data_IF_155112720822
#
_entry.id   IF_155112720822
#
_cell.length_a   1.000
_cell.length_b   1.000
_cell.length_c   1.000
_cell.angle_alpha   90.00
_cell.angle_beta   90.00
_cell.angle_gamma   90.00
#
_symmetry.space_group_name_H-M   'P 1'
#
loop_
_entity.id
_entity.type
_entity.pdbx_description
1 polymer ?
#
# COMPACT_ATOMS: atom_id res chain seq x y z
N UNK A 1 -1.31 5.09 -17.32
CA UNK A 1 -1.54 6.63 -17.00
C UNK A 1 -3.54 6.98 -16.65
N UNK A 2 -3.41 7.32 -16.03
CA UNK A 2 -4.95 8.03 -15.64
C UNK A 2 -4.90 9.34 -15.61
N UNK A 3 -5.58 9.94 -16.98
CA UNK A 3 -5.60 11.34 -16.92
C UNK A 3 -6.74 11.81 -15.91
N UNK A 4 -6.46 12.56 -14.72
CA UNK A 4 -6.83 13.66 -14.25
C UNK A 4 -7.52 14.93 -14.80
N UNK A 5 -8.94 14.73 -15.36
CA UNK A 5 -9.37 15.97 -16.08
C UNK A 5 -9.32 17.22 -14.86
N UNK A 6 -8.84 18.24 -14.86
CA UNK A 6 -8.95 19.24 -14.23
C UNK A 6 -9.85 20.54 -14.20
N UNK A 7 -10.94 20.54 -13.74
CA UNK A 7 -12.30 21.41 -14.52
C UNK A 7 -11.31 22.55 -14.41
N UNK A 8 -11.70 23.37 -15.29
CA UNK A 8 -11.77 24.94 -15.42
C UNK A 8 -11.24 25.83 -14.27
N UNK A 9 -10.18 26.61 -13.85
CA UNK A 9 -9.96 27.32 -12.82
C UNK A 9 -9.34 28.17 -13.42
N UNK A 10 -9.92 29.32 -12.66
CA UNK A 10 -9.53 30.69 -13.52
C UNK A 10 -7.86 31.13 -13.84
N UNK A 11 -7.29 31.89 -15.00
CA UNK A 11 -5.83 31.70 -15.17
C UNK A 11 -5.01 31.94 -14.33
N UNK A 12 -5.96 32.77 -13.05
CA UNK A 12 -4.67 33.36 -12.37
C UNK A 12 -4.37 32.55 -10.92
N UNK A 13 -5.44 31.36 -11.09
CA UNK A 13 -4.70 30.13 -10.06
C UNK A 13 -4.01 29.36 -9.89
N UNK A 14 -3.38 29.28 -11.56
CA UNK A 14 -2.97 28.01 -11.82
C UNK A 14 -1.03 28.30 -11.66
N UNK A 15 -0.85 29.68 -11.37
CA UNK A 15 1.01 29.66 -11.53
C UNK A 15 1.33 29.81 -10.01
N UNK A 16 0.42 30.08 -8.58
CA UNK A 16 0.65 30.26 -7.34
C UNK A 16 0.38 28.52 -7.38
N UNK A 17 0.04 27.58 -7.63
CA UNK A 17 -0.03 26.16 -7.47
C UNK A 17 0.94 25.26 -7.92
N UNK A 18 1.19 25.75 -9.11
CA UNK A 18 2.82 25.05 -9.17
C UNK A 18 4.02 25.90 -8.75
N UNK A 19 3.89 27.04 -8.32
CA UNK A 19 5.28 27.56 -7.46
C UNK A 19 4.84 26.62 -6.45
N UNK A 20 4.68 26.45 -5.38
CA UNK A 20 3.83 25.78 -4.50
C UNK A 20 5.07 24.53 -4.38
N UNK A 21 4.47 23.70 -5.51
CA UNK A 21 4.32 22.26 -5.63
C UNK A 21 6.23 22.06 -6.22
N UNK A 22 6.50 22.74 -6.52
CA UNK A 22 7.84 22.78 -6.94
C UNK A 22 8.84 23.33 -6.19
N UNK A 23 8.22 23.79 -5.03
CA UNK A 23 9.14 24.31 -3.95
C UNK A 23 9.27 23.25 -2.78
N UNK A 24 8.06 22.79 -2.43
CA UNK A 24 8.10 21.53 -1.81
C UNK A 24 8.93 20.61 -2.08
N UNK A 25 9.01 20.12 -3.51
CA UNK A 25 9.78 19.22 -4.38
C UNK A 25 11.28 19.59 -4.28
N UNK A 26 11.42 20.52 -4.11
CA UNK A 26 12.77 21.16 -4.10
C UNK A 26 13.81 21.09 -2.55
N UNK A 27 12.55 21.06 -1.54
CA UNK A 27 12.86 21.19 0.13
C UNK A 27 12.83 20.03 0.56
N UNK A 28 12.55 19.01 -0.22
CA UNK A 28 12.61 17.51 0.42
C UNK A 28 13.70 16.95 -0.42
N UNK A 29 14.57 17.52 -0.88
CA UNK A 29 15.75 17.08 -2.00
C UNK A 29 16.74 17.37 -1.19
N UNK A 30 17.06 17.89 -0.05
CA UNK A 30 18.53 18.85 0.43
C UNK A 30 18.64 18.62 1.94
N UNK A 31 18.04 17.48 2.65
CA UNK A 31 18.93 17.12 3.62
C UNK A 31 19.76 15.65 3.75
N UNK A 32 20.61 15.38 3.18
CA UNK A 32 21.49 13.81 3.78
C UNK A 32 22.63 14.58 3.05
N UNK A 33 23.16 15.17 4.09
CA UNK A 33 24.59 15.28 3.94
C UNK A 33 25.75 14.14 3.86
N UNK A 34 26.77 13.49 2.81
CA UNK A 34 27.33 12.64 2.92
C UNK A 34 28.46 12.81 3.86
N UNK A 35 29.02 12.01 4.34
CA UNK A 35 29.70 11.34 5.26
C UNK A 35 30.80 10.18 4.88
N UNK A 36 31.73 10.70 4.56
CA UNK A 36 32.84 9.62 3.65
C UNK A 36 33.37 8.72 5.07
N UNK A 37 33.05 7.67 4.88
CA UNK A 37 33.57 6.38 5.50
C UNK A 37 33.57 5.35 4.27
N UNK A 38 34.36 4.52 4.23
CA UNK A 38 34.88 3.80 3.33
C UNK A 38 34.52 2.63 4.94
N UNK A 39 33.58 2.04 4.87
CA UNK A 39 33.42 1.21 5.81
C UNK A 39 33.12 -0.42 4.65
N UNK A 40 33.19 -1.83 4.80
CA UNK A 40 33.62 -2.70 5.06
C UNK A 40 31.86 -3.43 5.32
N UNK A 41 31.34 -3.92 3.71
CA UNK A 41 30.09 -4.49 4.03
C UNK A 41 29.80 -4.70 5.35
N UNK A 42 28.84 -4.15 6.14
CA UNK A 42 27.83 -4.37 7.58
C UNK A 42 27.09 -5.53 7.29
N UNK A 43 27.27 -6.65 7.20
CA UNK A 43 25.73 -7.32 8.04
C UNK A 43 24.60 -6.45 8.02
N UNK A 44 23.52 -6.50 7.35
CA UNK A 44 22.35 -5.69 8.65
C UNK A 44 21.83 -7.49 9.48
N UNK A 45 22.43 -7.15 10.73
CA UNK A 45 21.88 -8.10 11.64
C UNK A 45 21.13 -8.25 11.84
N UNK A 46 19.64 -8.90 11.53
CA UNK A 46 18.84 -9.41 12.07
C UNK A 46 18.94 -9.68 13.19
N UNK A 47 18.94 -9.27 14.21
CA UNK A 47 19.67 -9.94 15.31
C UNK A 47 18.15 -10.55 16.46
N UNK A 48 18.53 -11.94 15.50
CA UNK A 48 17.36 -13.45 16.10
C UNK A 48 17.75 -14.59 15.70
N UNK A 49 17.66 -15.23 16.73
CA UNK A 49 17.91 -16.50 17.36
C UNK A 49 17.00 -17.47 15.79
N UNK A 50 17.63 -17.90 14.55
CA UNK A 50 17.29 -18.71 14.20
C UNK A 50 16.46 -19.89 14.35
N UNK A 51 16.67 -20.72 15.46
CA UNK A 51 16.09 -21.40 16.18
C UNK A 51 14.75 -21.26 16.65
N UNK A 52 14.67 -20.16 17.18
CA UNK A 52 13.69 -19.28 17.88
C UNK A 52 13.37 -18.22 17.25
N UNK A 53 12.73 -17.99 15.75
CA UNK A 53 12.32 -16.61 15.28
C UNK A 53 11.53 -16.15 15.87
N UNK A 54 11.11 -14.82 15.42
CA UNK A 54 10.67 -14.29 16.44
C UNK A 54 8.98 -14.37 15.62
N UNK A 55 7.68 -14.23 15.86
CA UNK A 55 6.57 -14.51 15.46
C UNK A 55 6.46 -14.11 14.34
N UNK A 56 6.58 -12.62 14.27
CA UNK A 56 6.67 -11.08 12.84
C UNK A 56 7.40 -11.79 11.72
N UNK A 57 8.60 -12.99 12.20
CA UNK A 57 8.59 -13.00 11.12
C UNK A 57 8.61 -14.52 10.27
N UNK A 58 7.51 -15.19 10.99
CA UNK A 58 7.00 -16.41 10.38
C UNK A 58 5.77 -15.90 9.69
N UNK A 59 5.24 -16.60 8.14
CA UNK A 59 3.73 -16.53 7.56
C UNK A 59 2.61 -16.74 8.51
N UNK A 60 1.74 -15.81 8.81
CA UNK A 60 1.09 -16.40 9.48
C UNK A 60 -0.14 -17.63 9.19
N UNK A 61 0.21 -18.50 8.25
CA UNK A 61 -0.23 -18.91 7.48
C UNK A 61 0.88 -20.97 7.60
N UNK A 62 2.18 -20.79 8.36
CA UNK A 62 3.03 -21.35 8.78
C UNK A 62 2.91 -21.46 10.81
N UNK A 63 2.32 -20.34 11.08
CA UNK A 63 2.60 -20.24 12.51
C UNK A 63 1.74 -21.58 13.29
N UNK A 64 0.86 -22.01 13.22
CA UNK A 64 0.53 -23.15 13.73
C UNK A 64 1.28 -24.53 13.55
N UNK A 65 1.60 -24.61 12.48
CA UNK A 65 3.00 -25.87 12.13
C UNK A 65 4.11 -25.70 13.45
N UNK A 66 4.66 -24.15 13.16
CA UNK A 66 5.97 -23.92 13.71
C UNK A 66 6.01 -24.04 14.77
N UNK A 67 4.48 -22.89 15.84
CA UNK A 67 4.47 -23.49 17.13
C UNK A 67 4.18 -25.02 17.58
N UNK A 68 3.69 -26.02 16.75
CA UNK A 68 3.35 -27.02 17.27
C UNK A 68 4.92 -27.74 17.45
N UNK A 69 5.68 -27.50 16.58
CA UNK A 69 6.94 -28.23 16.27
C UNK A 69 8.34 -27.92 16.53
N UNK A 70 8.04 -26.53 17.01
CA UNK A 70 9.27 -25.82 17.16
C UNK A 70 10.31 -25.98 16.37
N UNK A 71 10.11 -25.98 15.19
CA UNK A 71 11.34 -26.14 13.88
C UNK A 71 10.98 -25.77 12.84
N UNK A 72 12.10 -24.71 12.44
CA UNK A 72 11.91 -23.92 11.30
C UNK A 72 12.51 -24.51 9.89
N UNK A 73 12.89 -25.60 10.21
CA UNK A 73 13.86 -26.16 9.34
C UNK A 73 12.88 -27.22 8.23
N UNK A 74 11.83 -27.72 8.76
CA UNK A 74 10.77 -28.33 7.70
C UNK A 74 10.36 -27.21 6.78
N UNK A 75 10.36 -26.03 7.41
CA UNK A 75 9.82 -24.79 6.46
C UNK A 75 10.74 -24.09 5.45
N UNK A 76 11.94 -24.62 6.18
CA UNK A 76 13.59 -24.14 5.23
C UNK A 76 13.74 -25.09 4.29
N UNK A 77 12.97 -26.81 4.53
CA UNK A 77 13.66 -27.43 3.43
C UNK A 77 12.73 -27.67 2.13
N UNK A 78 11.08 -27.15 2.07
CA UNK A 78 10.68 -26.70 1.02
C UNK A 78 11.35 -26.52 0.05
N UNK A 79 12.37 -25.43 0.42
CA UNK A 79 12.58 -24.24 -0.39
C UNK A 79 13.91 -24.27 -1.63
N UNK A 80 14.11 -25.88 -1.66
CA UNK A 80 15.07 -26.31 -3.16
C UNK A 80 16.26 -25.19 -2.90
N UNK A 81 16.95 -25.52 -4.05
CA UNK A 81 18.61 -25.00 -4.40
C UNK A 81 17.89 -23.37 -4.73
N UNK A 82 19.07 -22.32 -4.59
CA UNK A 82 18.56 -21.15 -4.54
C UNK A 82 17.27 -20.03 -4.86
N UNK A 83 17.01 -20.22 -3.09
CA UNK A 83 15.90 -18.98 -3.30
C UNK A 83 15.88 -17.93 -4.05
N UNK A 84 16.86 -17.03 -4.46
CA UNK A 84 17.02 -16.10 -5.20
C UNK A 84 16.47 -16.37 -6.70
N UNK A 85 16.51 -17.86 -7.14
CA UNK A 85 15.80 -17.89 -8.62
C UNK A 85 14.74 -18.73 -8.31
N UNK A 86 14.18 -19.70 -7.12
CA UNK A 86 13.06 -20.58 -7.05
C UNK A 86 11.98 -19.73 -6.88
N UNK A 87 10.96 -19.58 -7.04
CA UNK A 87 9.62 -19.12 -7.45
C UNK A 87 8.93 -20.03 -7.36
N UNK A 88 8.57 -21.52 -6.98
CA UNK A 88 8.10 -22.50 -6.57
C UNK A 88 7.69 -22.02 -5.12
N UNK A 89 8.24 -21.72 -4.25
CA UNK A 89 8.34 -21.78 -3.16
C UNK A 89 8.39 -20.56 -1.97
N UNK A 90 7.97 -20.22 -0.99
CA UNK A 90 8.11 -18.65 -0.43
C UNK A 90 9.21 -18.60 0.17
N UNK A 91 10.08 -17.65 -0.16
CA UNK A 91 11.46 -17.78 0.52
C UNK A 91 11.22 -16.96 2.25
N UNK A 92 12.84 -17.92 3.08
CA UNK A 92 12.45 -17.31 4.44
C UNK A 92 12.57 -15.82 4.59
N UNK A 93 11.45 -15.35 5.24
CA UNK A 93 11.97 -14.01 5.46
C UNK A 93 13.22 -13.36 6.38
N UNK A 94 13.49 -11.95 6.57
CA UNK A 94 14.86 -11.91 7.57
C UNK A 94 16.08 -12.68 7.75
N UNK A 95 16.37 -13.53 6.61
CA UNK A 95 17.19 -14.35 6.30
C UNK A 95 18.59 -13.92 5.33
N UNK A 96 19.60 -14.03 5.32
CA UNK A 96 20.37 -13.43 4.62
C UNK A 96 20.85 -14.58 3.90
N UNK A 97 20.96 -14.18 2.55
CA UNK A 97 21.82 -14.83 1.48
C UNK A 97 22.66 -14.83 1.05
N UNK A 98 23.88 -15.68 0.90
CA UNK A 98 25.01 -14.89 0.48
C UNK A 98 25.15 -15.65 -0.95
N UNK A 99 26.59 -15.68 -1.73
CA UNK A 99 27.20 -16.35 -3.00
C UNK A 99 26.93 -17.63 -3.16
N UNK A 100 27.35 -18.22 -2.30
CA UNK A 100 26.57 -19.73 -2.23
C UNK A 100 25.03 -20.20 -2.50
N UNK A 101 24.15 -19.30 -1.97
CA UNK A 101 22.91 -19.22 -1.76
C UNK A 101 21.88 -18.74 -3.18
N UNK A 102 23.08 -17.63 -3.57
CA UNK A 102 22.21 -16.94 -4.73
C UNK A 102 23.84 -16.12 -5.89
N UNK A 103 24.20 -17.35 -6.13
CA UNK A 103 25.27 -17.11 -6.96
C UNK A 103 24.71 -15.71 -7.90
N UNK A 104 26.11 -14.70 -7.73
CA UNK A 104 25.83 -13.34 -8.69
C UNK A 104 26.36 -13.52 -9.91
N UNK A 105 25.71 -13.08 -10.97
CA UNK A 105 26.09 -12.94 -12.28
C UNK A 105 26.80 -12.39 -12.76
N UNK A 106 27.58 -11.73 -11.85
CA UNK A 106 28.83 -10.88 -12.23
C UNK A 106 29.84 -10.84 -10.81
N UNK A 107 31.24 -11.25 -11.08
CA UNK A 107 31.97 -11.48 -9.87
C UNK A 107 32.41 -10.66 -9.96
N UNK A 108 33.26 -10.68 -8.42
CA UNK A 108 34.25 -9.79 -8.16
C UNK A 108 35.45 -9.88 -8.82
N UNK A 109 36.53 -9.20 -9.34
CA UNK A 109 37.94 -9.06 -9.89
C UNK A 109 38.75 -10.00 -8.52
N UNK A 110 39.62 -11.28 -8.68
CA UNK A 110 40.66 -11.50 -7.97
C UNK A 110 41.30 -10.67 -7.17
N UNK A 111 42.00 -10.90 -6.19
CA UNK A 111 42.57 -9.89 -5.25
C UNK A 111 44.18 -9.47 -6.04
N UNK A 112 44.60 -10.75 -7.00
CA UNK A 112 45.32 -10.28 -8.07
C UNK A 112 45.66 -9.53 -9.22
N UNK A 113 44.28 -9.00 -9.24
CA UNK A 113 43.84 -7.98 -10.58
C UNK A 113 44.19 -6.31 -9.98
N UNK A 114 45.00 -5.69 -11.24
CA UNK A 114 44.98 -4.54 -10.73
C UNK A 114 44.19 -3.81 -10.01
N UNK A 115 43.11 -4.13 -10.09
CA UNK A 115 41.58 -3.55 -9.17
C UNK A 115 41.07 -4.24 -8.47
N UNK A 116 41.40 -5.03 -7.44
CA UNK A 116 41.32 -5.94 -6.85
C UNK A 116 39.53 -5.49 -6.17
N UNK A 117 38.49 -6.05 -5.27
CA UNK A 117 37.08 -6.11 -5.26
C UNK A 117 36.27 -4.76 -6.40
N UNK A 118 36.69 -4.67 -7.50
CA UNK A 118 35.79 -4.73 -8.38
C UNK A 118 35.08 -5.32 -9.51
N UNK A 119 34.09 -4.96 -10.08
CA UNK A 119 33.03 -5.95 -10.81
C UNK A 119 33.34 -6.14 -11.57
N UNK A 120 33.77 -7.54 -12.23
CA UNK A 120 33.91 -7.81 -13.86
C UNK A 120 33.02 -7.34 -14.80
N UNK A 121 33.83 -6.94 -15.83
CA UNK A 121 33.55 -5.70 -16.89
C UNK A 121 32.76 -4.35 -16.59
N UNK A 122 33.02 -3.86 -15.41
CA UNK A 122 33.55 -2.05 -15.38
C UNK A 122 33.59 -1.50 -16.08
N UNK A 123 34.67 -1.77 -16.94
CA UNK A 123 35.11 -1.47 -17.90
C UNK A 123 34.96 -1.93 -19.36
N UNK A 124 33.86 -2.01 -19.33
CA UNK A 124 33.19 -3.02 -20.98
C UNK A 124 32.73 -1.54 -22.17
N UNK A 125 33.49 -1.21 -22.69
CA UNK A 125 32.20 -0.74 -23.65
C UNK A 125 30.93 -0.93 -24.30
N UNK A 126 30.14 -0.22 -23.92
CA UNK A 126 29.17 -0.73 -24.70
C UNK A 126 28.04 0.49 -25.22
N UNK A 127 26.79 -0.49 -25.98
CA UNK A 127 26.24 0.67 -26.70
C UNK A 127 24.37 -0.45 -26.33
N UNK A 128 24.10 0.57 -25.20
CA UNK A 128 23.86 2.41 -25.20
C UNK A 128 24.91 2.56 -24.25
N UNK A 129 25.05 4.08 -24.05
CA UNK A 129 25.86 4.47 -23.07
C UNK A 129 25.93 4.46 -21.84
N UNK A 130 24.69 3.98 -21.39
CA UNK A 130 24.13 3.70 -19.82
C UNK A 130 24.54 2.44 -19.77
N UNK A 131 24.52 1.24 -20.51
CA UNK A 131 25.25 0.13 -20.24
C UNK A 131 26.89 0.08 -20.40
N UNK A 132 27.53 1.15 -20.36
CA UNK A 132 28.79 1.35 -20.87
C UNK A 132 29.72 1.59 -19.56
N UNK A 133 30.49 1.21 -19.13
CA UNK A 133 31.35 1.25 -18.04
C UNK A 133 30.94 1.23 -16.56
N UNK A 134 30.12 0.44 -16.61
CA UNK A 134 29.88 0.08 -15.21
C UNK A 134 29.50 -1.69 -15.10
N UNK A 135 29.17 -2.04 -13.79
CA UNK A 135 28.98 -3.48 -13.49
C UNK A 135 28.83 -3.71 -12.00
N UNK A 136 27.70 -4.37 -11.78
CA UNK A 136 27.24 -4.47 -9.98
C UNK A 136 27.57 -5.99 -10.02
N UNK A 137 28.36 -6.23 -9.15
CA UNK A 137 28.14 -7.57 -8.35
C UNK A 137 27.01 -7.56 -6.96
N UNK A 138 26.31 -8.54 -6.96
CA UNK A 138 26.03 -9.06 -5.78
C UNK A 138 26.27 -9.61 -4.92
N UNK A 139 26.07 -9.10 -3.68
CA UNK A 139 27.37 -9.25 -2.37
C UNK A 139 26.10 -10.27 -1.32
N UNK A 140 24.53 -9.93 -1.44
CA UNK A 140 23.62 -10.33 -0.58
C UNK A 140 22.52 -9.92 -0.67
N UNK A 141 21.43 -11.13 -0.56
CA UNK A 141 19.93 -11.11 -1.36
C UNK A 141 19.66 -11.52 0.78
N UNK A 142 17.79 -10.59 0.88
CA UNK A 142 17.30 -11.34 1.92
C UNK A 142 16.23 -10.90 1.40
N UNK A 143 15.00 -11.79 1.81
CA UNK A 143 13.52 -11.25 1.94
C UNK A 143 12.91 -10.81 3.08
N UNK A 144 12.37 -9.67 3.08
CA UNK A 144 11.16 -9.23 4.44
C UNK A 144 10.07 -8.81 3.99
N UNK A 145 8.82 -8.53 4.87
CA UNK A 145 7.83 -7.97 4.65
C UNK A 145 8.38 -6.35 4.33
N UNK A 146 6.96 -6.02 3.07
CA UNK A 146 7.42 -4.08 2.70
C UNK A 146 5.86 -4.10 3.43
N UNK A 147 6.04 -2.63 3.14
CA UNK A 147 4.73 -1.50 3.92
C UNK A 147 3.21 -2.42 3.31
N UNK A 148 2.57 -2.30 4.10
CA UNK A 148 0.99 -3.17 3.91
C UNK A 148 0.53 -2.02 2.98
N UNK A 149 -0.60 -2.94 1.97
CA UNK A 149 -1.02 -2.06 0.80
C UNK A 149 -2.92 -2.54 1.41
N UNK A 150 -3.62 -1.41 1.40
CA UNK A 150 -4.55 -1.92 1.96
C UNK A 150 -5.89 -2.02 0.55
N UNK A 151 -6.75 -3.05 0.68
CA UNK A 151 -7.90 -3.17 0.19
C UNK A 151 -8.58 -2.23 -0.56
N UNK A 152 -8.90 -1.57 -1.48
CA UNK A 152 -9.86 -0.28 -1.23
C UNK A 152 -11.19 -0.99 -0.81
N UNK A 153 -11.50 0.22 -0.29
CA UNK A 153 -13.19 -0.29 0.51
C UNK A 153 -13.11 -1.18 1.24
N UNK A 154 -12.42 -1.70 2.10
CA UNK A 154 -12.76 -3.10 2.62
C UNK A 154 -13.12 -3.27 4.06
N UNK A 155 -13.45 -1.64 4.31
CA UNK A 155 -13.71 -0.65 6.11
C UNK A 155 -14.80 -2.06 6.91
N UNK A 156 -14.37 -2.30 7.66
CA UNK A 156 -15.42 -2.80 8.74
C UNK A 156 -15.75 -2.28 9.33
N UNK A 157 -17.29 -2.72 10.19
CA UNK A 157 -17.55 -1.97 11.63
C UNK A 157 -18.46 -3.02 12.20
N UNK A 158 -18.28 -2.77 13.19
CA UNK A 158 -19.12 -3.59 14.09
C UNK A 158 -20.78 -2.91 14.25
N UNK A 159 -21.34 -2.96 13.97
CA UNK A 159 -22.30 -4.22 14.46
C UNK A 159 -22.25 -5.70 13.11
N UNK A 160 -21.57 -5.35 12.05
CA UNK A 160 -21.67 -5.79 10.56
C UNK A 160 -20.67 -6.99 10.13
N UNK A 161 -21.24 -8.12 10.17
CA UNK A 161 -20.17 -9.08 9.41
C UNK A 161 -19.01 -8.83 8.69
N UNK A 162 -17.74 -8.84 8.76
CA UNK A 162 -16.44 -7.92 8.12
C UNK A 162 -16.22 -9.20 7.36
N UNK A 163 -16.14 -9.10 6.44
CA UNK A 163 -15.59 -10.07 5.05
C UNK A 163 -14.80 -9.63 4.12
N UNK A 164 -14.07 -10.56 3.46
CA UNK A 164 -13.17 -9.82 1.67
C UNK A 164 -13.30 -10.95 1.14
N UNK A 165 -13.80 -10.76 -0.04
CA UNK A 165 -14.03 -11.54 -1.26
C UNK A 165 -12.50 -12.04 -1.63
N UNK A 166 -12.52 -13.10 -2.30
CA UNK A 166 -11.67 -13.63 -3.27
C UNK A 166 -11.42 -12.87 -4.77
N UNK A 167 -12.03 -11.86 -5.09
CA UNK A 167 -12.52 -11.07 -6.06
C UNK A 167 -11.71 -9.71 -5.91
N UNK A 168 -11.84 -9.25 -5.08
CA UNK A 168 -11.02 -8.09 -4.03
C UNK A 168 -9.63 -8.40 -4.13
N UNK A 169 -9.41 -7.23 -5.10
CA UNK A 169 -7.32 -6.57 -5.56
C UNK A 169 -6.79 -5.14 -5.10
N UNK A 170 -5.50 -5.55 -4.56
CA UNK A 170 -4.73 -4.56 -4.39
C UNK A 170 -3.73 -4.44 -5.13
N UNK A 171 -3.01 -2.84 -5.53
CA UNK A 171 -2.11 -3.06 -5.97
C UNK A 171 -0.36 -2.79 -5.34
N UNK A 172 0.30 -4.02 -5.65
CA UNK A 172 1.88 -3.50 -4.75
C UNK A 172 2.71 -3.71 -6.47
N UNK A 173 3.69 -2.91 -5.39
CA UNK A 173 5.10 -2.49 -5.89
C UNK A 173 5.08 -1.05 -5.98
N UNK A 174 6.52 -0.79 -5.79
CA UNK A 174 7.07 1.02 -5.81
C UNK A 174 8.04 0.98 -6.64
N UNK A 175 8.44 2.43 -7.10
CA UNK A 175 9.39 2.76 -7.77
C UNK A 175 10.86 2.56 -7.12
N UNK A 176 11.29 2.23 -8.94
CA UNK A 176 12.65 2.11 -8.08
C UNK A 176 13.71 3.32 -7.71
N UNK A 177 14.17 2.87 -6.06
CA UNK A 177 14.58 3.92 -5.68
C UNK A 177 15.99 4.17 -6.26
N UNK A 178 16.74 3.07 -7.63
CA UNK A 178 18.07 3.58 -8.31
C UNK A 178 17.63 3.99 -9.68
N UNK A 179 18.16 4.65 -9.82
CA UNK A 179 17.78 5.38 -12.07
C UNK A 179 18.97 5.47 -12.14
N UNK A 180 19.47 6.00 -13.76
CA UNK A 180 20.16 5.96 -14.65
C UNK A 180 21.30 4.68 -15.01
N UNK A 181 22.38 5.21 -14.92
CA UNK A 181 23.14 4.33 -15.52
C UNK A 181 23.05 2.79 -13.97
N UNK A 182 23.02 3.11 -12.66
CA UNK A 182 23.49 2.05 -11.89
C UNK A 182 21.86 1.20 -11.72
N UNK A 183 20.80 1.88 -12.26
CA UNK A 183 19.53 1.24 -12.29
C UNK A 183 19.22 0.39 -13.24
N UNK A 184 19.65 0.15 -14.62
CA UNK A 184 20.65 -0.32 -15.67
C UNK A 184 21.36 -1.72 -15.50
N UNK A 185 22.26 -1.25 -14.67
CA UNK A 185 23.53 -2.37 -13.99
C UNK A 185 22.94 -3.15 -13.23
N UNK A 186 21.50 -3.13 -12.24
CA UNK A 186 20.81 -3.22 -10.84
C UNK A 186 20.14 -4.54 -11.90
N UNK A 187 19.56 -4.37 -12.96
CA UNK A 187 18.84 -5.36 -14.15
C UNK A 187 19.60 -6.54 -14.15
N UNK A 188 21.26 -6.60 -14.80
CA UNK A 188 21.95 -6.96 -15.44
C UNK A 188 22.90 -8.12 -14.20
N UNK A 189 23.06 -7.01 -13.55
CA UNK A 189 23.79 -7.88 -11.79
C UNK A 189 23.09 -8.38 -10.94
N UNK A 190 21.74 -8.28 -10.87
CA UNK A 190 20.79 -9.04 -9.80
C UNK A 190 20.32 -10.27 -10.38
N UNK A 191 20.57 -11.08 -9.65
CA UNK A 191 19.86 -12.61 -9.91
C UNK A 191 18.43 -12.79 -10.18
N UNK A 192 17.77 -13.85 -11.08
CA UNK A 192 16.88 -14.06 -11.00
C UNK A 192 15.54 -12.85 -11.31
N UNK A 193 16.20 -12.05 -12.55
CA UNK A 193 15.56 -11.10 -12.70
C UNK A 193 14.78 -10.01 -11.69
N UNK A 194 15.36 -8.32 -12.67
CA UNK A 194 15.03 -7.19 -11.88
C UNK A 194 13.44 -6.63 -12.14
N UNK A 195 12.65 -6.55 -11.74
CA UNK A 195 11.73 -5.17 -12.06
C UNK A 195 10.61 -4.54 -10.53
N UNK A 196 10.87 -3.62 -10.96
CA UNK A 196 9.97 -2.25 -9.89
C UNK A 196 8.49 -2.62 -10.65
N UNK A 197 8.28 -3.54 -11.48
CA UNK A 197 6.66 -3.70 -12.00
C UNK A 197 5.99 -3.86 -11.12
N UNK A 198 4.59 -3.02 -10.88
CA UNK A 198 3.60 -3.43 -10.04
C UNK A 198 2.92 -4.75 -10.81
N UNK A 199 2.65 -5.46 -9.26
CA UNK A 199 0.98 -6.35 -9.68
C UNK A 199 0.80 -6.32 -9.00
N UNK A 200 -0.50 -6.85 -8.97
CA UNK A 200 -2.07 -7.19 -8.23
C UNK A 200 -2.28 -8.30 -7.44
N UNK A 201 -2.59 -7.90 -6.29
CA UNK A 201 -2.39 -9.12 -5.24
C UNK A 201 -4.19 -9.18 -4.91
N UNK A 202 -4.42 -10.67 -5.06
CA UNK A 202 -5.92 -10.77 -4.81
C UNK A 202 -6.09 -11.29 -3.59
N UNK A 203 -7.97 -10.77 -3.14
CA UNK A 203 -7.94 -10.91 -1.74
C UNK A 203 -8.40 -12.55 -1.53
N UNK A 204 -8.43 -12.81 -0.24
CA UNK A 204 -8.99 -14.70 -0.03
C UNK A 204 -10.14 -14.17 0.93
N UNK A 205 -11.29 -15.41 0.95
CA UNK A 205 -12.32 -15.25 1.57
C UNK A 205 -11.96 -15.63 2.86
N UNK A 206 -11.84 -14.12 3.62
CA UNK A 206 -11.88 -14.64 5.21
C UNK A 206 -13.19 -13.81 5.69
N UNK A 207 -13.09 -14.26 7.04
CA UNK A 207 -14.29 -13.74 7.95
C UNK A 207 -13.71 -13.17 9.58
N UNK A 208 -13.93 -12.08 9.83
CA UNK A 208 -14.01 -11.68 11.08
C UNK A 208 -15.01 -10.94 11.95
N UNK A 209 -14.72 -11.52 12.83
CA UNK A 209 -15.91 -11.51 13.94
C UNK A 209 -15.44 -10.05 15.05
N UNK A 210 -15.63 -8.92 14.60
CA UNK A 210 -16.17 -7.57 15.46
C UNK A 210 -16.58 -7.18 16.83
N UNK A 211 -15.57 -6.77 17.76
CA UNK A 211 -16.60 -6.48 19.07
C UNK A 211 -16.99 -4.73 19.07
N UNK A 212 -17.89 -4.76 20.04
CA UNK A 212 -18.38 -3.68 20.18
C UNK A 212 -17.26 -2.64 20.54
N UNK A 213 -17.24 -1.34 19.42
CA UNK A 213 -16.06 -0.28 19.22
C UNK A 213 -14.91 -0.70 18.39
N UNK A 214 -14.73 -2.00 17.77
CA UNK A 214 -13.62 -2.62 17.04
C UNK A 214 -14.46 -2.49 15.21
N UNK A 215 -13.42 -1.73 14.74
CA UNK A 215 -13.60 -1.35 13.48
C UNK A 215 -12.30 -2.23 12.66
N UNK A 216 -11.86 -2.06 11.56
CA UNK A 216 -10.57 -2.07 10.68
C UNK A 216 -10.92 -2.40 9.32
N UNK A 217 -9.75 -3.06 8.64
CA UNK A 217 -9.99 -3.16 7.18
C UNK A 217 -9.06 -4.37 6.53
N UNK A 218 -9.14 -4.74 5.37
CA UNK A 218 -8.13 -5.91 5.15
C UNK A 218 -6.86 -5.41 4.25
N UNK A 219 -5.69 -5.87 4.36
CA UNK A 219 -4.48 -5.35 4.19
C UNK A 219 -3.96 -6.34 3.18
N UNK A 220 -2.90 -6.31 1.96
CA UNK A 220 -2.14 -7.05 1.70
C UNK A 220 -0.55 -7.03 2.16
N UNK A 221 0.34 -7.56 3.07
CA UNK A 221 1.70 -7.35 3.42
C UNK A 221 2.55 -8.49 2.34
N UNK A 222 2.87 -7.44 1.46
CA UNK A 222 3.85 -8.05 0.03
C UNK A 222 5.09 -8.67 0.78
N UNK A 223 5.92 -9.50 0.37
CA UNK A 223 7.30 -9.98 0.24
C UNK A 223 7.97 -8.78 -0.36
N UNK A 224 9.21 -8.20 0.23
CA UNK A 224 9.85 -7.89 -0.85
C UNK A 224 11.33 -8.34 -0.67
N UNK A 225 11.88 -8.72 -2.41
CA UNK A 225 13.19 -9.25 -2.35
C UNK A 225 14.51 -8.30 -1.95
N UNK A 226 15.29 -7.74 -1.21
CA UNK A 226 16.27 -7.14 -1.42
C UNK A 226 17.51 -7.49 -1.75
N UNK A 227 18.42 -7.17 -2.36
CA UNK A 227 19.60 -7.70 -2.82
C UNK A 227 20.53 -6.25 -2.73
N UNK A 228 21.68 -6.01 -1.98
CA UNK A 228 22.84 -5.83 -1.93
C UNK A 228 24.28 -5.98 -2.88
N UNK A 229 24.28 -5.00 -3.09
CA UNK A 229 25.86 -5.01 -4.27
C UNK A 229 26.72 -3.85 -4.09
N UNK A 230 28.41 -4.22 -4.97
CA UNK A 230 28.97 -2.91 -5.13
C UNK A 230 28.56 -2.44 -7.00
N UNK A 231 28.75 -1.56 -6.69
CA UNK A 231 28.53 -0.93 -8.08
C UNK A 231 29.75 -0.44 -8.46
N UNK A 232 30.75 -1.19 -9.53
CA UNK A 232 31.60 -0.29 -10.00
C UNK A 232 31.64 -0.28 -11.48
N UNK A 233 32.10 1.70 -11.63
CA UNK A 233 32.53 2.22 -12.64
C UNK A 233 33.38 3.00 -13.41
N UNK A 234 33.57 3.59 -14.90
CA UNK A 234 34.65 4.19 -15.18
C UNK A 234 34.01 5.41 -16.00
N UNK A 235 34.46 6.21 -15.57
CA UNK A 235 34.40 7.42 -16.65
C UNK A 235 34.25 7.40 -18.31
N UNK A 236 32.82 7.42 -18.91
CA UNK A 236 33.52 7.68 -20.38
C UNK A 236 33.82 8.49 -21.00
N UNK A 237 34.91 8.39 -22.17
CA UNK A 237 35.27 9.31 -22.98
C UNK A 237 34.00 10.69 -23.63
N UNK A 238 34.44 11.69 -23.91
CA UNK A 238 33.41 12.72 -23.83
C UNK A 238 32.62 12.11 -25.63
N UNK A 239 33.61 11.57 -26.13
CA UNK A 239 33.11 11.63 -27.75
C UNK A 239 33.68 9.56 -28.04
N UNK A 240 32.18 9.79 -28.59
CA UNK A 240 32.05 8.03 -28.91
C UNK A 240 32.89 8.07 -30.17
N UNK A 241 33.88 6.90 -30.26
CA UNK A 241 33.97 6.48 -31.13
C UNK A 241 33.36 5.23 -32.39
N UNK A 242 32.86 5.39 -33.25
CA UNK A 242 31.87 4.55 -34.07
C UNK A 242 30.66 4.03 -33.23
N UNK A 243 29.89 5.44 -32.15
CA UNK A 243 28.98 4.67 -31.35
C UNK A 243 29.61 4.02 -30.09
N UNK A 244 30.25 3.82 -30.28
CA UNK A 244 31.01 2.90 -28.74
C UNK A 244 31.57 3.87 -28.00
N UNK A 245 30.52 3.76 -26.13
CA UNK A 245 31.42 4.60 -25.51
C UNK A 245 32.49 3.67 -24.79
N UNK A 246 33.90 4.52 -24.85
CA UNK A 246 35.00 3.49 -24.34
C UNK A 246 35.09 4.40 -23.39
N UNK A 247 35.25 3.09 -22.63
CA UNK A 247 35.99 3.46 -20.77
C UNK A 247 37.09 3.86 -20.66
N UNK A 248 37.54 5.61 -19.54
CA UNK A 248 38.68 5.84 -19.03
C UNK A 248 39.37 5.00 -17.82
N UNK A 249 39.66 3.62 -18.25
CA UNK A 249 39.92 2.56 -17.79
C UNK A 249 41.66 2.74 -17.07
N UNK A 250 42.14 4.14 -17.84
CA UNK A 250 43.70 4.75 -16.83
C UNK A 250 43.47 5.36 -15.57
N UNK A 251 42.27 6.11 -15.66
CA UNK A 251 41.78 6.56 -14.21
C UNK A 251 41.61 5.78 -13.52
N UNK A 252 41.41 4.29 -13.72
CA UNK A 252 40.76 3.29 -12.82
C UNK A 252 39.11 3.37 -12.12
N UNK A 253 39.03 2.82 -11.86
CA UNK A 253 37.53 2.48 -11.53
C UNK A 253 36.85 3.26 -9.59
N UNK A 254 35.84 3.44 -9.95
CA UNK A 254 35.16 4.51 -8.77
C UNK A 254 33.85 2.88 -8.54
N UNK A 255 34.29 2.66 -7.37
CA UNK A 255 33.82 1.81 -6.33
C UNK A 255 32.12 2.42 -5.55
N UNK A 256 31.51 2.20 -5.70
CA UNK A 256 30.08 2.54 -4.55
C UNK A 256 29.82 0.87 -3.89
N UNK A 257 29.90 0.78 -2.84
CA UNK A 257 30.01 0.14 -1.74
C UNK A 257 28.45 -0.38 -1.36
N UNK A 258 27.99 -1.08 -1.14
CA UNK A 258 26.73 -1.55 -0.40
C UNK A 258 25.67 -1.21 -0.72
N UNK A 259 25.23 -0.51 -2.00
CA UNK A 259 24.27 -0.14 -2.50
C UNK A 259 23.32 -0.85 -2.72
N UNK A 260 21.97 -1.08 -2.27
CA UNK A 260 20.86 -1.72 -2.17
C UNK A 260 19.37 -1.10 -2.74
N UNK A 261 18.53 -2.15 -3.11
CA UNK A 261 17.34 -2.02 -3.80
C UNK A 261 16.69 -2.82 -3.33
N UNK A 262 14.96 -2.73 -3.64
CA UNK A 262 14.40 -3.75 -3.17
C UNK A 262 13.73 -3.80 -4.74
N UNK A 263 12.66 -5.08 -4.92
CA UNK A 263 11.62 -5.53 -6.03
C UNK A 263 10.37 -5.95 -5.02
N UNK A 264 9.45 -6.15 -5.63
CA UNK A 264 8.50 -7.09 -5.01
C UNK A 264 8.58 -8.52 -5.37
N UNK A 265 8.66 -9.30 -4.50
CA UNK A 265 8.88 -10.68 -4.97
C UNK A 265 7.67 -11.16 -5.31
N UNK A 266 7.84 -12.35 -6.26
CA UNK A 266 6.35 -12.82 -6.97
C UNK A 266 6.76 -14.43 -7.35
N UNK A 267 5.64 -15.64 -6.49
CA UNK A 267 5.86 -16.62 -6.77
C UNK A 267 5.55 -17.73 -7.48
N UNK A 268 4.86 -18.38 -7.80
CA UNK A 268 4.19 -19.34 -8.90
C UNK A 268 2.87 -19.78 -8.23
N UNK A 269 1.84 -19.60 -8.93
CA UNK A 269 0.03 -19.58 -8.70
C UNK A 269 0.32 -21.15 -8.28
N UNK A 270 1.13 -21.78 -7.65
CA UNK A 270 0.86 -23.21 -7.86
C UNK A 270 -0.74 -23.63 -7.43
N UNK A 271 -1.58 -22.95 -6.46
CA UNK A 271 -3.00 -22.94 -6.65
C UNK A 271 -4.23 -22.58 -7.70
N UNK A 272 -3.55 -21.85 -8.54
CA UNK A 272 -4.19 -22.29 -10.05
C UNK A 272 -3.74 -23.06 -10.84
N UNK A 273 -5.11 -23.98 -10.83
CA UNK A 273 -4.98 -25.12 -12.01
C UNK A 273 -4.92 -24.70 -13.75
N UNK A 274 -5.94 -23.69 -13.65
CA UNK A 274 -6.14 -23.20 -14.89
C UNK A 274 -4.43 -22.09 -15.48
N UNK A 275 -3.47 -21.95 -14.89
CA UNK A 275 -2.44 -20.96 -14.68
C UNK A 275 -1.14 -21.31 -13.49
N UNK A 276 -0.78 -22.85 -13.59
CA UNK A 276 0.29 -23.23 -12.53
C UNK A 276 1.65 -22.00 -12.75
N UNK A 277 2.11 -22.06 -13.84
CA UNK A 277 3.21 -20.96 -14.03
C UNK A 277 2.87 -19.17 -13.54
N UNK A 278 1.79 -19.32 -13.57
CA UNK A 278 1.27 -17.69 -13.73
C UNK A 278 2.01 -17.26 -12.10
N UNK A 279 2.82 -16.24 -12.27
CA UNK A 279 3.68 -15.57 -11.10
C UNK A 279 2.26 -14.19 -10.22
N UNK A 280 2.35 -14.60 -8.95
CA UNK A 280 1.46 -14.07 -8.20
C UNK A 280 2.23 -13.15 -6.81
N UNK A 281 2.30 -11.79 -6.67
CA UNK A 281 3.02 -11.36 -5.22
C UNK A 281 2.84 -12.53 -4.45
N UNK A 282 3.94 -12.83 -3.51
CA UNK A 282 4.00 -13.16 -2.42
C UNK A 282 3.85 -11.92 -1.64
N UNK A 283 2.79 -12.59 -0.21
CA UNK A 283 2.59 -11.80 0.82
C UNK A 283 1.30 -12.54 1.23
N UNK A 284 1.09 -12.25 2.45
CA UNK A 284 -0.60 -12.60 2.98
C UNK A 284 -1.40 -11.11 3.28
N UNK A 285 -2.12 -11.77 3.71
CA UNK A 285 -3.74 -11.18 3.93
C UNK A 285 -4.07 -10.60 5.54
N UNK A 286 -4.23 -9.66 5.86
CA UNK A 286 -4.09 -9.36 7.20
C UNK A 286 -5.31 -8.43 7.48
N UNK A 287 -6.32 -8.71 8.72
CA UNK A 287 -7.07 -7.39 8.83
C UNK A 287 -6.15 -6.83 10.12
N UNK A 288 -6.67 -5.61 9.93
CA UNK A 288 -5.66 -4.36 10.70
C UNK A 288 -7.01 -3.60 11.78
N UNK A 289 -7.01 -4.26 12.88
CA UNK A 289 -8.07 -3.67 13.59
C UNK A 289 -7.99 -2.26 14.15
N UNK A 290 -8.87 -1.68 14.31
CA UNK A 290 -8.81 0.01 13.83
C UNK A 290 -9.73 0.41 15.34
N UNK A 291 -9.89 1.88 15.94
CA UNK A 291 -11.20 1.79 16.99
C UNK A 291 -11.93 2.50 16.31
N UNK A 292 -13.08 2.16 16.56
CA UNK A 292 -14.82 2.82 15.49
C UNK A 292 -14.44 4.38 15.36
N UNK A 293 -14.08 5.01 16.68
CA UNK A 293 -14.22 6.31 16.98
C UNK A 293 -12.93 7.08 16.38
N UNK A 294 -11.89 6.90 16.05
CA UNK A 294 -10.34 7.31 15.42
C UNK A 294 -9.82 6.94 13.78
N UNK A 295 -10.54 5.73 13.83
CA UNK A 295 -10.04 5.05 12.79
C UNK A 295 -8.35 4.39 12.69
N UNK A 296 -7.85 5.13 14.07
CA UNK A 296 -6.24 4.60 14.02
C UNK A 296 -6.57 3.04 15.00
N UNK A 297 -5.22 2.29 13.47
CA UNK A 297 -4.67 0.54 14.29
C UNK A 297 -5.14 0.84 15.90
N UNK A 298 -5.77 -0.46 16.40
CA UNK A 298 -5.54 -0.35 17.57
C UNK A 298 -4.03 -1.14 17.97
N UNK A 299 -3.69 -0.98 19.63
CA UNK A 299 -2.41 -1.28 19.97
C UNK A 299 -1.89 -2.77 19.61
N UNK A 300 -0.63 -2.61 19.27
CA UNK A 300 0.39 -3.85 18.75
C UNK A 300 -0.21 -5.29 18.84
N UNK A 301 -1.17 -5.43 20.70
CA UNK A 301 -1.27 -6.23 21.08
C UNK A 301 -2.62 -7.51 20.38
N UNK A 302 -3.68 -6.39 19.72
CA UNK A 302 -4.61 -6.78 18.85
C UNK A 302 -4.59 -7.02 17.32
N UNK A 303 -3.25 -6.54 16.92
CA UNK A 303 -2.62 -6.67 15.47
C UNK A 303 -1.99 -8.55 15.46
N UNK A 304 -2.37 -8.75 14.28
CA UNK A 304 -1.12 -9.97 13.62
C UNK A 304 0.22 -9.07 14.55
N UNK A 305 1.20 -10.27 14.53
CA UNK A 305 2.65 -10.27 14.70
C UNK A 305 3.07 -9.49 13.71
N UNK A 306 2.85 -9.35 12.58
CA UNK A 306 3.60 -9.25 10.92
C UNK A 306 3.25 -7.63 10.82
N UNK A 307 2.20 -7.36 10.90
CA UNK A 307 1.45 -5.89 11.01
C UNK A 307 2.71 -5.10 11.86
N UNK A 308 3.30 -5.60 13.27
CA UNK A 308 4.13 -4.76 13.93
C UNK A 308 5.64 -5.00 13.42
N UNK A 309 5.92 -5.55 12.47
CA UNK A 309 7.30 -5.47 11.95
C UNK A 309 7.72 -4.29 11.35
N UNK A 310 8.81 -4.04 11.46
CA UNK A 310 9.36 -2.63 11.09
C UNK A 310 9.34 -2.53 9.72
N UNK A 311 8.47 -1.08 9.50
CA UNK A 311 8.33 -1.04 8.17
C UNK A 311 7.08 -1.36 7.25
N UNK A 312 6.60 -2.50 8.04
CA UNK A 312 4.90 -2.68 7.36
C UNK A 312 3.92 -1.76 7.73
N UNK A 313 3.68 -1.36 9.00
CA UNK A 313 2.41 -0.46 8.66
C UNK A 313 2.82 0.84 8.38
N UNK A 314 1.50 1.08 7.85
CA UNK A 314 1.26 2.82 7.47
C UNK A 314 1.37 4.08 8.41
N UNK A 315 1.93 5.17 8.11
CA UNK A 315 2.22 6.29 9.25
C UNK A 315 0.42 6.18 9.37
N UNK A 316 0.26 6.54 10.66
CA UNK A 316 -1.57 6.32 11.40
C UNK A 316 -1.95 7.78 9.93
N UNK A 317 -1.54 8.79 9.68
CA UNK A 317 -2.14 9.62 8.75
C UNK A 317 -2.32 9.71 7.41
N UNK A 318 -1.14 8.67 6.98
CA UNK A 318 -1.49 7.84 5.87
C UNK A 318 -3.03 6.79 5.86
N UNK A 319 -2.79 6.05 6.61
CA UNK A 319 -3.79 5.14 6.95
C UNK A 319 -5.41 5.80 7.15
N UNK A 320 -5.69 7.26 8.06
CA UNK A 320 -6.78 7.70 8.44
C UNK A 320 -6.94 8.29 6.81
N UNK A 321 -5.94 8.83 6.11
CA UNK A 321 -6.31 9.71 4.69
C UNK A 321 -7.12 8.42 3.59
N UNK A 322 -6.43 6.98 3.88
CA UNK A 322 -7.16 6.42 3.20
C UNK A 322 -8.36 6.01 3.60
N UNK A 323 -8.70 5.71 4.35
CA UNK A 323 -9.97 5.20 5.01
C UNK A 323 -10.75 6.21 4.57
N UNK A 324 -10.52 7.50 5.19
CA UNK A 324 -11.01 8.99 4.54
C UNK A 324 -11.74 9.07 3.19
N UNK A 325 -10.60 8.79 1.85
CA UNK A 325 -10.88 8.18 0.53
C UNK A 325 -12.14 7.57 0.74
N UNK A 326 -12.53 6.39 1.79
CA UNK A 326 -13.73 5.29 1.49
C UNK A 326 -14.90 5.86 2.07
N UNK A 327 -14.61 7.14 2.58
CA UNK A 327 -16.09 7.82 3.21
C UNK A 327 -17.12 7.56 2.08
N UNK A 328 -18.34 7.39 1.98
CA UNK A 328 -19.26 7.78 0.75
C UNK A 328 -20.70 7.93 1.89
N UNK A 329 -21.55 8.71 1.06
CA UNK A 329 -23.20 9.06 1.82
C UNK A 329 -23.86 9.37 0.42
N UNK A 330 -25.37 8.96 1.05
CA UNK A 330 -26.25 9.68 -0.11
C UNK A 330 -27.39 9.98 0.79
N UNK A 331 -28.04 11.23 0.72
CA UNK A 331 -29.01 11.83 0.92
C UNK A 331 -30.06 12.20 0.28
N UNK A 332 -31.47 11.86 0.63
CA UNK A 332 -32.57 11.99 -0.26
C UNK A 332 -34.08 12.57 0.46
N UNK A 333 -34.66 13.01 -0.01
CA UNK A 333 -36.24 13.67 0.15
C UNK A 333 -37.01 12.66 -0.55
N UNK A 334 -38.40 12.51 0.64
CA UNK A 334 -39.19 11.37 -0.15
C UNK A 334 -40.60 12.27 0.38
N UNK A 335 -41.42 12.60 -0.70
CA UNK A 335 -42.81 13.04 -0.55
C UNK A 335 -43.79 12.06 0.30
N UNK A 336 -44.02 12.02 1.44
CA UNK A 336 -45.03 11.09 1.80
C UNK A 336 -46.02 11.20 1.37
N UNK A 337 -46.51 12.27 1.10
CA UNK A 337 -47.80 12.90 0.65
C UNK A 337 -48.61 13.15 2.10
N UNK A 338 -48.05 13.27 2.91
CA UNK A 338 -48.32 14.26 4.66
C UNK A 338 -48.47 15.22 4.63
N UNK A 339 -49.14 16.23 4.70
CA UNK A 339 -49.41 17.76 4.45
C UNK A 339 -48.37 18.33 5.44
N UNK A 340 -47.34 19.10 4.96
CA UNK A 340 -46.24 19.65 6.08
C UNK A 340 -44.86 18.70 6.50
N UNK A 341 -44.75 17.66 6.12
CA UNK A 341 -43.99 16.57 6.48
C UNK A 341 -43.58 16.08 5.27
N UNK A 342 -42.48 15.75 5.34
CA UNK A 342 -41.52 14.94 4.33
C UNK A 342 -40.66 14.11 5.24
N UNK A 343 -40.29 12.62 4.71
CA UNK A 343 -39.14 11.72 5.10
C UNK A 343 -37.77 11.96 4.48
N UNK A 344 -36.95 11.85 5.17
CA UNK A 344 -35.46 12.29 4.82
C UNK A 344 -34.75 10.70 5.00
N UNK A 345 -33.80 10.22 4.04
CA UNK A 345 -33.05 9.21 4.01
C UNK A 345 -31.54 9.42 3.60
N UNK A 346 -30.93 9.29 4.61
CA UNK A 346 -29.40 9.49 4.91
C UNK A 346 -28.60 8.02 5.27
N UNK A 347 -28.05 7.59 4.03
CA UNK A 347 -26.85 6.83 3.77
C UNK A 347 -25.91 6.64 3.64
N UNK A 348 -24.90 6.01 4.80
CA UNK A 348 -23.37 6.20 4.13
C UNK A 348 -22.48 5.07 4.97
N UNK A 349 -20.84 5.21 4.77
CA UNK A 349 -20.21 3.86 5.44
C UNK A 349 -18.69 4.88 5.55
N UNK A 350 -17.97 4.39 6.36
CA UNK A 350 -17.13 5.01 6.30
C UNK A 350 -16.55 6.33 6.69
N UNK A 351 -17.97 6.50 7.81
CA UNK A 351 -17.73 7.97 9.33
C UNK A 351 -17.30 7.32 9.74
N UNK A 352 -16.55 7.87 11.05
CA UNK A 352 -15.85 7.81 11.87
C UNK A 352 -16.50 7.98 13.11
N UNK A 353 -17.29 6.93 13.82
CA UNK A 353 -17.96 7.80 14.82
C UNK A 353 -18.24 8.60 15.96
N UNK A 354 -17.04 9.44 15.77
CA UNK A 354 -16.83 10.55 16.73
C UNK A 354 -17.66 11.56 15.81
N UNK A 355 -18.27 11.43 14.35
CA UNK A 355 -18.95 11.97 13.78
C UNK A 355 -20.17 11.86 13.72
N UNK A 356 -20.64 11.07 13.31
CA UNK A 356 -21.88 10.55 13.16
C UNK A 356 -22.76 9.78 14.49
N UNK A 357 -22.07 9.50 15.53
CA UNK A 357 -22.38 8.98 16.73
C UNK A 357 -22.46 7.33 16.68
N UNK A 358 -22.39 6.28 17.57
CA UNK A 358 -22.79 5.32 17.32
C UNK A 358 -23.46 4.69 16.97
N UNK A 359 -25.09 5.44 17.65
CA UNK A 359 -26.34 5.33 17.02
C UNK A 359 -26.49 6.32 16.29
N UNK A 360 -26.10 7.24 15.29
CA UNK A 360 -26.45 8.37 14.32
C UNK A 360 -26.94 9.48 15.80
N UNK A 361 -25.93 9.68 16.74
CA UNK A 361 -26.64 10.52 17.70
C UNK A 361 -26.60 12.13 17.61
N UNK A 362 -25.26 11.73 16.79
CA UNK A 362 -24.93 13.42 16.44
C UNK A 362 -25.45 13.69 14.78
N UNK A 363 -26.02 12.66 14.12
CA UNK A 363 -26.28 12.73 12.86
C UNK A 363 -27.69 13.67 12.76
N UNK A 364 -28.73 12.86 14.27
CA UNK A 364 -30.12 13.45 14.88
C UNK A 364 -30.17 14.82 15.58
N UNK A 365 -28.67 15.09 16.25
CA UNK A 365 -29.02 16.31 16.21
C UNK A 365 -28.92 17.54 15.02
N UNK A 366 -28.16 17.23 14.13
CA UNK A 366 -27.96 17.78 13.01
C UNK A 366 -29.37 18.33 12.27
N UNK A 367 -30.05 16.85 11.96
CA UNK A 367 -31.26 16.76 11.76
C UNK A 367 -32.08 17.83 12.01
N UNK A 368 -32.52 17.57 13.87
CA UNK A 368 -33.19 18.25 14.28
C UNK A 368 -32.48 19.56 14.01
N UNK A 369 -31.29 20.37 14.39
CA UNK A 369 -31.45 21.35 14.16
C UNK A 369 -31.89 22.25 13.18
N UNK A 370 -31.11 21.70 11.56
CA UNK A 370 -31.90 21.83 10.66
C UNK A 370 -33.27 21.94 10.42
N UNK A 371 -34.35 20.71 11.21
CA UNK A 371 -35.65 21.12 11.08
C UNK A 371 -36.19 22.32 11.99
N UNK A 372 -35.83 22.49 13.03
CA UNK A 372 -35.52 23.26 13.82
C UNK A 372 -35.99 24.93 13.28
N UNK A 373 -34.43 25.47 12.34
CA UNK A 373 -34.73 26.07 11.08
C UNK A 373 -36.04 26.14 10.38
N UNK A 374 -36.41 25.20 10.11
CA UNK A 374 -37.18 25.42 9.52
C UNK A 374 -38.96 25.55 9.71
N UNK A 375 -38.94 25.48 11.08
CA UNK A 375 -39.87 25.66 11.74
C UNK A 375 -40.78 25.01 12.31
N UNK A 376 -40.15 23.32 12.17
CA UNK A 376 -40.89 22.18 12.72
C UNK A 376 -39.48 21.11 13.19
N UNK A 377 -40.08 20.00 13.44
CA UNK A 377 -39.69 19.32 14.39
C UNK A 377 -39.21 18.08 13.91
N UNK A 378 -38.47 17.41 14.18
CA UNK A 378 -37.70 15.87 13.48
C UNK A 378 -38.21 14.23 14.39
N UNK A 379 -39.02 14.07 13.64
CA UNK A 379 -39.87 12.74 14.61
C UNK A 379 -39.71 11.71 13.72
N UNK A 380 -40.00 10.74 14.53
CA UNK A 380 -39.97 8.91 14.24
C UNK A 380 -38.60 8.71 12.99
N UNK A 381 -37.49 9.12 14.03
CA UNK A 381 -36.18 8.56 13.12
C UNK A 381 -35.98 7.16 13.76
N UNK A 382 -34.43 6.47 12.58
CA UNK A 382 -34.24 5.66 13.21
C UNK A 382 -32.74 5.74 12.40
N UNK A 383 -31.85 5.20 13.39
CA UNK A 383 -30.62 4.42 12.64
C UNK A 383 -30.32 3.11 12.42
N UNK A 384 -29.96 2.30 11.57
CA UNK A 384 -29.87 1.26 11.44
C UNK A 384 -28.52 1.07 10.35
N UNK A 385 -27.19 0.49 11.08
CA UNK A 385 -26.21 -0.45 10.74
C UNK A 385 -26.89 -1.96 10.08
N UNK A 386 -26.13 -2.11 8.66
CA UNK A 386 -26.39 -3.19 7.57
C UNK A 386 -25.32 -3.21 6.63
N UNK A 387 -25.11 -4.73 6.46
CA UNK A 387 -24.36 -6.00 5.69
C UNK A 387 -24.94 -4.57 4.16
N UNK A 388 -24.35 -3.65 3.35
CA UNK A 388 -24.84 -3.30 2.04
C UNK A 388 -24.47 -4.30 0.84
N UNK A 389 -24.95 -4.47 -0.58
CA UNK A 389 -24.94 -4.84 -1.46
C UNK A 389 -25.32 -6.46 -1.29
N UNK A 390 -24.94 -7.26 -2.33
CA UNK A 390 -24.93 -8.53 -2.35
C UNK A 390 -24.13 -9.53 -2.18
N UNK A 391 -23.83 -11.00 -1.83
CA UNK A 391 -22.55 -11.44 -1.65
C UNK A 391 -21.28 -11.40 -2.23
N UNK A 392 -22.34 -11.38 -3.61
CA UNK A 392 -20.88 -11.22 -5.11
C UNK A 392 -20.58 -10.28 -5.30
N UNK A 393 -21.23 -8.83 -4.74
CA UNK A 393 -21.04 -7.26 -5.31
C UNK A 393 -19.14 -7.23 -4.77
N UNK A 394 -18.78 -6.42 -5.98
CA UNK A 394 -17.18 -5.68 -5.17
C UNK A 394 -17.44 -5.50 -4.10
N UNK A 395 -16.55 -4.93 -3.39
CA UNK A 395 -16.19 -4.43 -2.01
C UNK A 395 -16.69 -2.94 -1.84
N UNK A 396 -16.85 -2.51 -3.66
CA UNK A 396 -17.34 -1.00 -3.77
C UNK A 396 -18.77 -0.98 -3.82
N UNK A 397 -19.17 -2.13 -3.42
CA UNK A 397 -21.07 -1.95 -3.71
C UNK A 397 -21.04 -2.26 -2.01
N UNK A 398 -20.61 -3.47 -1.58
CA UNK A 398 -20.52 -4.56 -0.26
C UNK A 398 -19.74 -4.01 0.60
N UNK A 399 -20.31 -4.09 2.21
CA UNK A 399 -19.61 -3.49 3.50
C UNK A 399 -20.43 -2.99 4.46
N UNK A 400 -19.85 -2.63 5.53
CA UNK A 400 -20.76 -2.03 6.49
C UNK A 400 -21.15 -0.65 6.17
N UNK A 401 -22.49 -0.57 6.27
CA UNK A 401 -22.93 0.48 5.86
C UNK A 401 -24.31 0.59 6.84
N UNK A 402 -24.14 2.50 6.84
CA UNK A 402 -25.55 2.74 7.87
C UNK A 402 -26.63 3.44 7.26
N UNK A 403 -28.44 3.34 7.54
CA UNK A 403 -29.13 3.85 7.20
C UNK A 403 -29.77 5.08 8.46
N UNK A 404 -30.09 6.26 8.46
CA UNK A 404 -30.56 7.03 9.25
C UNK A 404 -31.65 7.68 8.49
N UNK A 405 -32.85 7.26 8.32
CA UNK A 405 -34.60 7.97 8.20
C UNK A 405 -35.35 8.52 9.43
N UNK A 406 -36.11 9.31 9.10
CA UNK A 406 -36.64 10.69 9.81
C UNK A 406 -37.98 11.18 9.53
N UNK A 407 -38.57 11.77 9.81
CA UNK A 407 -39.80 13.06 9.38
C UNK A 407 -39.18 14.19 9.83
N UNK A 408 -39.10 14.94 8.52
CA UNK A 408 -38.41 16.24 8.90
C UNK A 408 -39.38 17.25 7.97
N UNK A 409 -39.55 18.67 8.74
CA UNK A 409 -40.27 19.66 7.77
C UNK A 409 -40.51 19.82 6.65
N UNK A 410 -41.79 19.85 5.75
CA UNK A 410 -41.31 19.87 4.37
C UNK A 410 -40.80 21.68 3.53
N UNK A 411 -40.69 22.25 4.65
CA UNK A 411 -39.78 23.28 4.61
C UNK A 411 -38.30 23.63 4.78
N UNK A 412 -37.48 22.30 4.98
CA UNK A 412 -36.33 22.02 5.20
C UNK A 412 -35.73 21.93 3.99
N UNK A 413 -34.64 23.01 4.14
CA UNK A 413 -33.56 23.31 3.45
C UNK A 413 -32.22 22.07 3.03
N UNK A 414 -32.69 21.51 2.16
CA UNK A 414 -31.27 20.41 1.88
C UNK A 414 -30.31 20.33 2.04
N UNK A 415 -29.56 21.84 1.20
CA UNK A 415 -28.22 21.96 2.33
C UNK A 415 -27.73 22.15 3.46
N UNK A 416 -28.82 22.50 4.69
CA UNK A 416 -28.67 22.16 5.99
C UNK A 416 -28.12 20.60 6.65
N UNK A 417 -28.85 20.35 5.84
CA UNK A 417 -28.40 18.30 6.22
C UNK A 417 -26.57 18.26 5.59
N UNK A 418 -26.71 18.47 4.03
CA UNK A 418 -26.18 18.55 3.54
C UNK A 418 -24.10 19.08 3.58
N UNK A 419 -24.71 20.28 4.02
CA UNK A 419 -23.25 21.05 4.39
C UNK A 419 -22.74 20.58 5.75
N UNK A 420 -23.70 20.05 6.43
CA UNK A 420 -23.28 19.15 7.67
C UNK A 420 -22.41 18.04 7.83
N UNK A 421 -23.15 17.03 6.67
CA UNK A 421 -22.16 15.84 6.58
C UNK A 421 -21.16 16.15 5.63
N UNK A 422 -20.78 17.47 4.80
CA UNK A 422 -19.32 17.70 4.35
C UNK A 422 -18.23 17.96 5.87
N UNK A 423 -19.25 18.45 6.71
CA UNK A 423 -18.47 18.73 7.57
C UNK A 423 -17.99 17.68 8.33
N UNK A 424 -18.75 16.87 8.17
CA UNK A 424 -18.39 15.41 9.61
C UNK A 424 -17.29 14.79 8.23
N UNK A 425 -16.87 15.05 7.53
CA UNK A 425 -16.08 14.18 6.37
C UNK A 425 -16.61 13.25 5.11
N UNK A 426 -18.48 14.13 4.97
CA UNK A 426 -18.44 13.35 3.44
C UNK A 426 -17.84 13.89 2.45
N UNK A 427 -17.46 12.78 1.62
CA UNK A 427 -17.08 12.85 -0.01
C UNK A 427 -17.90 13.40 -0.82
N UNK A 428 -19.28 12.90 -1.26
CA UNK A 428 -20.28 12.97 -1.66
C UNK A 428 -21.38 13.92 -1.82
N UNK A 429 -21.62 14.30 -2.92
CA UNK A 429 -22.73 15.86 -3.38
C UNK A 429 -23.59 15.27 -4.03
N UNK A 430 -24.90 15.10 -3.14
CA UNK A 430 -25.89 14.68 -3.41
C UNK A 430 -26.82 15.48 -3.76
N UNK A 431 -28.26 15.07 -3.60
CA UNK A 431 -29.79 16.21 -3.22
C UNK A 431 -29.77 16.76 -2.15
N UNK A 432 -29.00 16.57 -0.90
CA UNK A 432 -28.87 17.42 0.15
C UNK A 432 -27.46 18.26 -0.01
N UNK A 433 -27.18 18.87 -1.33
CA UNK A 433 -26.14 19.93 -1.36
C UNK A 433 -26.91 20.48 -2.40
N UNK A 434 -27.55 21.85 -1.53
CA UNK A 434 -28.06 23.00 -2.63
C UNK A 434 -29.44 23.28 -1.66
N UNK A 435 -29.96 24.46 -2.19
CA UNK A 435 -30.91 25.65 -1.42
C UNK A 435 -32.13 24.98 -1.56
N UNK A 436 -32.20 24.40 -2.60
CA UNK A 436 -33.82 23.84 -3.52
C UNK A 436 -33.58 21.86 -3.08
N UNK A 437 -34.22 21.60 -3.10
CA UNK A 437 -34.70 19.77 -3.29
C UNK A 437 -34.74 20.23 -4.91
N UNK A 438 -34.07 19.04 -5.89
CA UNK A 438 -34.10 18.60 -6.82
C UNK A 438 -35.31 17.70 -7.56
N UNK A 439 -36.10 17.95 -7.96
CA UNK A 439 -37.19 17.08 -8.30
C UNK A 439 -36.40 15.68 -8.93
N UNK A 440 -36.80 14.51 -8.53
CA UNK A 440 -36.29 13.65 -9.11
C UNK A 440 -37.00 13.01 -10.39
N UNK A 441 -36.62 12.73 -11.36
CA UNK A 441 -37.03 11.97 -12.31
C UNK A 441 -37.01 10.46 -12.10
N UNK A 442 -37.26 9.81 -11.49
CA UNK A 442 -37.31 8.10 -11.38
C UNK A 442 -37.49 7.66 -12.91
N UNK A 443 -35.81 7.46 -13.37
CA UNK A 443 -35.80 6.19 -14.86
C UNK A 443 -35.45 4.75 -14.19
#
# INVERSE_FOLDING_TARGET
>A
MVAFGLASASHNGKAAMIGTFLLISALLLSVVAAEKHVQRVTSIDFNWDPENPPLWTIRPEDREEFLATGNITTLVKRNGVTPCEDRQNPAILYYQYYEKDCPAPIKFHPDSYKYPGTCIGWDRASYPEDKACGALCQVRTYFEWAQESPYPISECHHPVACSLSSTASTSVGWSASLSGKIGKMWKVGALGSWSWSRSTATGRSFKVTLVKGECGYFTFIPVKKVMCGTYSSAETYPHAIYDYYLCRTEKGPTNTLNICDSQPWSIKNSGNAKDPNAMIPDGTVLFVYTDCRTRLPLPKEYQDPVYSSPGVSLHPDTIDSIQQGWVWNTCYFWDMKVKGERAVFIRGSGFKDEKIGNNGEILRKVVEACSSKAGGTFTNHKFTWYDNGKPDDSAKKHGAAWLFEGDVPEKIRPGCIGEALMQMGASTQDQCVGDKMKAQAFN
#
